data_IF_652206854524
#
_entry.id   IF_652206854524
#
_cell.length_a   1.000
_cell.length_b   1.000
_cell.length_c   1.000
_cell.angle_alpha   90.00
_cell.angle_beta   90.00
_cell.angle_gamma   90.00
#
_symmetry.space_group_name_H-M   'P 1'
#
loop_
_entity.id
_entity.type
_entity.pdbx_description
1 polymer ?
#
# COMPACT_ATOMS: atom_id res chain seq x y z
N UNK A 1 16.95 4.49 24.32
CA UNK A 1 15.19 4.71 23.97
C UNK A 1 15.86 5.85 22.31
N UNK A 2 15.66 5.13 21.09
CA UNK A 2 15.77 5.70 19.79
C UNK A 2 14.21 6.17 19.16
N UNK A 3 13.90 7.20 20.02
CA UNK A 3 13.19 8.01 18.85
C UNK A 3 13.65 8.84 17.83
N UNK A 4 14.18 8.47 16.72
CA UNK A 4 14.33 9.25 15.22
C UNK A 4 13.56 9.48 14.60
N UNK A 5 12.22 9.04 14.40
CA UNK A 5 11.50 9.53 13.08
C UNK A 5 11.72 10.97 12.64
N UNK A 6 12.86 11.62 12.08
CA UNK A 6 12.42 12.36 11.21
C UNK A 6 11.87 12.36 10.18
N UNK A 7 10.48 12.79 10.20
CA UNK A 7 9.73 12.78 9.43
C UNK A 7 9.23 14.00 8.34
N UNK A 8 10.12 14.69 8.61
CA UNK A 8 10.52 15.80 7.27
C UNK A 8 11.42 16.27 7.48
N UNK A 9 12.48 16.45 5.87
CA UNK A 9 13.58 17.06 6.11
C UNK A 9 13.90 18.10 4.73
N UNK A 10 13.66 18.74 4.95
CA UNK A 10 14.01 20.25 4.05
C UNK A 10 15.17 21.32 4.13
N UNK A 11 14.82 21.95 3.20
CA UNK A 11 15.37 23.47 3.05
C UNK A 11 14.78 24.60 3.02
N UNK A 12 15.09 25.98 3.66
CA UNK A 12 13.61 26.86 3.52
C UNK A 12 14.63 28.06 3.82
N UNK A 13 14.21 28.77 3.71
CA UNK A 13 14.61 30.16 3.64
C UNK A 13 13.16 31.42 4.74
N UNK A 14 14.23 32.10 5.26
CA UNK A 14 13.04 32.72 6.80
C UNK A 14 14.07 33.44 7.53
N UNK A 15 13.05 34.47 7.85
CA UNK A 15 13.15 35.03 9.46
C UNK A 15 12.90 34.75 10.35
N UNK A 16 13.72 34.31 11.22
CA UNK A 16 13.21 33.60 12.75
C UNK A 16 14.05 34.23 14.05
N UNK A 17 13.06 34.86 14.86
CA UNK A 17 13.33 35.38 15.86
C UNK A 17 13.61 34.61 17.17
N UNK A 18 14.81 33.97 18.03
CA UNK A 18 14.63 33.23 18.75
C UNK A 18 15.12 34.13 19.77
N UNK A 19 14.26 34.27 20.92
CA UNK A 19 14.08 34.59 22.33
C UNK A 19 14.35 33.64 23.11
N UNK A 20 15.62 33.96 24.67
CA UNK A 20 15.40 32.59 26.02
C UNK A 20 15.66 33.73 26.73
N UNK A 21 15.01 33.61 27.95
CA UNK A 21 15.06 34.11 28.64
C UNK A 21 15.65 33.12 30.28
N UNK A 22 15.89 34.26 31.07
CA UNK A 22 16.41 33.36 32.31
C UNK A 22 15.97 32.36 32.83
N UNK A 23 14.77 32.19 33.00
CA UNK A 23 14.36 31.13 33.29
C UNK A 23 14.51 29.70 32.56
N UNK A 24 14.78 29.89 31.19
CA UNK A 24 14.92 29.13 30.23
C UNK A 24 13.83 28.90 29.25
N UNK A 25 12.56 29.75 29.53
CA UNK A 25 11.29 29.94 28.44
C UNK A 25 12.11 30.37 26.88
N UNK A 26 12.16 29.45 25.93
CA UNK A 26 12.13 29.83 24.70
C UNK A 26 11.03 30.31 24.09
N UNK A 27 11.06 31.43 23.19
CA UNK A 27 10.02 32.19 22.45
C UNK A 27 10.79 32.07 20.96
N UNK A 28 10.20 31.38 19.93
CA UNK A 28 10.77 31.73 18.21
C UNK A 28 9.25 32.79 17.77
N UNK A 29 9.25 33.61 16.93
CA UNK A 29 8.45 34.02 16.00
C UNK A 29 9.22 34.27 14.29
N UNK A 30 8.66 33.80 14.02
CA UNK A 30 8.70 34.14 12.33
C UNK A 30 8.37 32.88 11.23
N UNK A 31 8.58 33.00 10.15
CA UNK A 31 8.01 32.34 9.03
C UNK A 31 9.35 32.07 8.44
N UNK A 32 9.52 30.18 8.04
CA UNK A 32 10.15 29.36 7.29
C UNK A 32 9.59 29.06 6.06
N UNK A 33 9.70 29.54 4.68
CA UNK A 33 9.35 29.42 3.24
C UNK A 33 10.15 27.67 2.90
N UNK A 34 9.62 26.57 2.85
CA UNK A 34 10.55 25.80 2.33
C UNK A 34 10.86 26.29 1.14
N UNK A 35 11.73 25.74 0.34
CA UNK A 35 12.22 25.85 -1.03
C UNK A 35 12.50 24.02 -1.58
N UNK A 36 12.52 23.53 -0.81
CA UNK A 36 12.52 21.82 -1.21
C UNK A 36 12.81 20.68 0.39
N UNK A 37 12.51 19.62 -0.30
CA UNK A 37 12.42 18.55 0.91
C UNK A 37 11.90 17.32 0.55
N UNK A 38 11.88 16.49 1.62
CA UNK A 38 11.40 15.09 1.71
C UNK A 38 10.61 14.96 2.72
N UNK A 39 9.25 14.44 3.04
CA UNK A 39 8.35 14.27 3.91
C UNK A 39 7.72 12.26 4.22
N UNK A 40 8.85 11.57 5.06
CA UNK A 40 8.43 10.14 4.93
C UNK A 40 6.83 10.23 5.76
N UNK A 41 6.41 10.02 5.13
CA UNK A 41 4.73 9.20 5.72
C UNK A 41 4.64 7.85 5.63
N UNK A 42 4.55 8.04 7.09
CA UNK A 42 4.08 6.35 7.61
C UNK A 42 2.61 6.00 8.08
N UNK A 43 2.27 5.22 6.79
CA UNK A 43 0.81 4.74 6.91
C UNK A 43 0.73 3.54 8.52
N UNK A 44 -0.11 3.76 8.34
CA UNK A 44 -0.06 2.92 9.94
C UNK A 44 0.23 2.21 10.62
N UNK A 45 1.63 2.69 10.72
CA UNK A 45 3.49 2.44 10.95
C UNK A 45 4.09 0.98 10.46
N UNK A 46 3.54 1.00 9.45
CA UNK A 46 4.05 -0.11 8.52
C UNK A 46 4.41 -0.16 7.09
N UNK A 47 3.87 1.25 6.45
CA UNK A 47 4.20 1.72 4.71
C UNK A 47 4.50 2.94 5.09
N UNK A 48 6.12 2.99 4.93
CA UNK A 48 7.36 4.35 4.52
C UNK A 48 6.95 4.53 3.25
N UNK A 49 6.50 5.82 3.28
CA UNK A 49 6.61 6.31 1.52
C UNK A 49 7.38 7.86 2.00
N UNK A 50 7.96 8.25 0.86
CA UNK A 50 8.84 9.50 0.81
C UNK A 50 7.95 10.47 0.01
N UNK A 51 7.56 11.32 0.19
CA UNK A 51 6.81 12.00 -0.06
C UNK A 51 8.11 13.69 -0.44
N UNK A 52 7.72 14.63 -1.69
CA UNK A 52 8.48 15.27 -1.90
C UNK A 52 7.90 16.73 -2.02
N UNK A 53 7.99 17.68 -0.87
CA UNK A 53 7.80 18.43 -0.71
C UNK A 53 8.08 19.96 -1.97
N UNK A 54 6.81 19.98 -2.07
CA UNK A 54 6.66 21.12 -2.99
C UNK A 54 7.47 22.36 -2.43
N UNK A 55 7.95 22.97 -3.15
CA UNK A 55 8.53 24.79 -2.73
C UNK A 55 7.09 25.59 -2.39
N UNK A 56 7.26 26.36 -1.54
CA UNK A 56 6.27 27.62 -1.17
C UNK A 56 5.32 27.33 0.13
N UNK A 57 5.92 25.66 0.36
CA UNK A 57 4.89 25.23 1.74
C UNK A 57 6.04 26.38 2.65
N UNK A 58 5.01 27.00 3.72
CA UNK A 58 5.09 27.52 5.11
C UNK A 58 5.75 26.64 6.37
N UNK A 59 6.51 27.37 7.30
CA UNK A 59 6.46 26.36 8.61
C UNK A 59 5.90 28.30 9.63
N UNK A 60 5.74 28.28 10.41
CA UNK A 60 5.13 29.36 11.44
C UNK A 60 5.57 29.21 12.91
N UNK A 61 6.15 29.98 13.40
CA UNK A 61 6.39 30.68 14.71
C UNK A 61 5.85 31.38 15.88
N UNK A 62 4.89 31.22 16.66
CA UNK A 62 4.01 32.48 17.20
C UNK A 62 4.58 32.66 18.66
N UNK A 63 5.31 32.22 19.34
CA UNK A 63 5.31 31.64 20.88
C UNK A 63 6.50 30.77 21.09
N UNK A 64 6.10 29.60 21.51
CA UNK A 64 6.45 28.57 21.95
C UNK A 64 7.34 28.00 20.55
N UNK A 65 8.83 27.16 20.59
CA UNK A 65 9.45 26.95 19.39
C UNK A 65 8.44 25.49 19.29
N UNK A 66 8.19 24.67 20.25
CA UNK A 66 7.34 24.01 19.70
C UNK A 66 5.82 23.72 18.85
N UNK A 67 5.50 24.64 19.18
CA UNK A 67 3.67 25.34 18.87
C UNK A 67 3.92 25.76 17.48
N UNK A 68 4.87 25.61 16.62
CA UNK A 68 4.87 25.69 15.34
C UNK A 68 3.58 25.31 14.25
N UNK A 69 3.20 26.18 13.01
CA UNK A 69 2.41 25.62 12.58
C UNK A 69 2.93 25.51 11.24
N UNK A 70 2.15 24.69 10.06
CA UNK A 70 2.71 24.29 8.94
C UNK A 70 1.17 24.54 7.79
N UNK A 71 1.52 24.81 6.87
CA UNK A 71 0.88 24.67 5.78
C UNK A 71 2.12 23.79 4.59
N UNK A 72 1.91 23.17 4.25
CA UNK A 72 2.55 22.50 3.04
C UNK A 72 1.97 21.58 2.10
N UNK A 73 2.56 21.69 1.11
CA UNK A 73 1.88 20.29 0.05
C UNK A 73 3.26 19.29 -0.17
N UNK A 74 3.00 18.38 -0.74
CA UNK A 74 3.85 17.04 -0.52
C UNK A 74 3.33 16.42 -1.86
N UNK A 75 4.21 15.83 -3.24
CA UNK A 75 4.12 14.96 -4.30
C UNK A 75 4.74 13.82 -4.09
N UNK A 76 3.59 12.83 -4.35
CA UNK A 76 4.06 11.34 -4.51
C UNK A 76 4.13 11.37 -5.53
N UNK A 77 6.01 11.04 -6.38
CA UNK A 77 6.69 10.93 -7.63
C UNK A 77 6.08 9.59 -8.39
N UNK A 78 6.14 9.90 -9.79
CA UNK A 78 6.20 8.94 -10.78
C UNK A 78 4.71 8.07 -10.74
N UNK A 79 3.93 8.50 -10.06
CA UNK A 79 3.07 7.62 -10.36
C UNK A 79 2.06 7.53 -11.60
N UNK A 80 2.15 6.25 -12.20
CA UNK A 80 1.49 6.35 -13.55
C UNK A 80 0.60 4.48 -13.53
N UNK A 81 -0.64 5.43 -13.64
CA UNK A 81 -1.52 3.59 -13.31
C UNK A 81 -3.05 3.49 -14.31
N UNK A 82 -3.35 2.26 -14.40
CA UNK A 82 -4.58 2.61 -15.05
C UNK A 82 -5.69 3.33 -14.24
N UNK A 83 -6.61 4.06 -14.94
CA UNK A 83 -7.67 4.76 -13.80
C UNK A 83 -8.96 3.72 -14.46
N UNK A 84 -8.93 2.45 -14.63
CA UNK A 84 -10.28 1.50 -15.01
C UNK A 84 -10.71 1.50 -13.89
N UNK A 85 -9.92 0.77 -12.66
CA UNK A 85 -10.97 0.56 -11.25
C UNK A 85 -11.55 1.95 -10.75
N UNK A 86 -10.45 3.36 -10.93
CA UNK A 86 -11.00 4.59 -10.56
C UNK A 86 -12.48 4.54 -10.97
N UNK A 87 -12.58 4.10 -12.46
CA UNK A 87 -13.68 4.59 -13.13
C UNK A 87 -14.59 3.77 -13.78
N UNK A 88 -14.60 2.30 -13.16
CA UNK A 88 -15.28 1.09 -13.77
C UNK A 88 -16.62 0.75 -14.07
N UNK A 89 -17.43 1.74 -12.84
CA UNK A 89 -18.77 1.93 -12.98
C UNK A 89 -19.36 2.91 -13.83
N UNK A 90 -18.60 3.54 -14.60
CA UNK A 90 -18.73 4.73 -16.23
C UNK A 90 -18.69 3.92 -17.31
N UNK A 91 -17.12 3.15 -16.90
CA UNK A 91 -16.94 3.04 -18.65
C UNK A 91 -17.03 1.34 -18.62
N UNK A 92 -17.76 0.66 -17.86
CA UNK A 92 -17.85 -0.78 -18.23
C UNK A 92 -19.03 -1.17 -19.37
N UNK A 93 -19.84 -0.14 -19.78
CA UNK A 93 -20.64 -0.77 -20.74
C UNK A 93 -19.93 0.19 -22.30
N UNK A 94 -19.11 0.79 -21.85
CA UNK A 94 -18.29 1.60 -23.40
C UNK A 94 -17.08 1.56 -23.76
N UNK A 95 -16.81 0.30 -25.03
CA UNK A 95 -15.59 -0.19 -25.26
C UNK A 95 -14.47 0.53 -25.24
N UNK A 96 -14.71 1.97 -26.19
CA UNK A 96 -13.71 2.93 -26.40
C UNK A 96 -13.25 3.66 -24.67
N UNK A 97 -13.61 3.88 -23.99
CA UNK A 97 -13.49 4.32 -22.80
C UNK A 97 -12.83 3.59 -21.74
N UNK A 98 -13.95 1.96 -21.88
CA UNK A 98 -12.86 1.19 -21.06
C UNK A 98 -12.03 0.94 -21.47
N UNK A 99 -11.59 0.50 -23.19
CA UNK A 99 -10.00 -0.08 -23.33
C UNK A 99 -8.66 1.74 -23.31
N UNK A 100 -8.93 2.76 -23.21
CA UNK A 100 -8.46 3.95 -23.07
C UNK A 100 -8.09 4.25 -21.46
N UNK A 101 -9.25 3.53 -20.78
CA UNK A 101 -9.34 3.50 -19.12
C UNK A 101 -8.47 2.87 -18.33
N UNK A 102 -8.26 1.72 -19.29
CA UNK A 102 -6.73 0.63 -18.92
C UNK A 102 -5.23 1.15 -19.58
N UNK A 103 -5.44 1.73 -19.90
CA UNK A 103 -3.87 2.62 -20.26
C UNK A 103 -2.97 3.18 -19.16
N UNK A 104 -2.23 3.50 -19.11
CA UNK A 104 -0.62 4.58 -17.58
C UNK A 104 -1.30 5.57 -18.14
N UNK A 105 -2.48 5.72 -16.74
CA UNK A 105 -2.60 7.51 -16.61
C UNK A 105 -2.01 8.21 -15.86
N UNK A 106 -0.80 9.18 -16.01
CA UNK A 106 -0.42 9.84 -14.69
C UNK A 106 -0.88 10.47 -14.23
N UNK A 107 -0.78 10.12 -12.56
CA UNK A 107 -1.22 10.74 -11.29
C UNK A 107 -0.75 11.44 -10.75
N UNK A 108 -1.30 13.07 -10.34
CA UNK A 108 -0.36 13.54 -9.44
C UNK A 108 -1.55 13.52 -8.23
N UNK A 109 -0.55 12.52 -6.94
CA UNK A 109 -0.76 12.30 -6.03
C UNK A 109 -0.14 13.55 -4.82
N UNK A 110 -1.59 14.56 -4.31
CA UNK A 110 -0.42 15.76 -3.73
C UNK A 110 -1.17 15.39 -2.20
N UNK A 111 0.10 15.00 -1.43
CA UNK A 111 -0.53 15.60 0.22
C UNK A 111 -0.38 16.62 0.64
N UNK A 112 -1.35 16.86 1.54
CA UNK A 112 -1.77 18.71 2.20
C UNK A 112 -1.32 18.45 3.46
N UNK A 113 -0.61 19.12 3.97
CA UNK A 113 -0.60 18.96 5.34
C UNK A 113 -0.58 20.21 6.51
N UNK A 114 -1.36 20.58 7.31
CA UNK A 114 -1.58 21.59 8.08
C UNK A 114 -1.78 21.79 9.27
N UNK A 115 -1.85 22.41 10.17
CA UNK A 115 -2.39 22.34 11.41
C UNK A 115 -0.21 22.26 12.15
N UNK A 116 -0.84 21.87 13.22
CA UNK A 116 0.51 21.59 14.27
C UNK A 116 1.45 20.85 13.87
N UNK A 117 2.62 21.79 13.44
CA UNK A 117 3.89 20.71 12.98
C UNK A 117 4.24 18.95 13.71
N UNK A 118 3.86 19.02 15.20
CA UNK A 118 3.90 18.00 15.87
C UNK A 118 3.19 17.30 15.67
N UNK A 119 1.97 17.56 14.85
CA UNK A 119 0.49 17.01 14.85
C UNK A 119 0.08 17.31 13.41
N UNK A 120 0.47 17.49 12.20
CA UNK A 120 -0.56 18.14 11.35
C UNK A 120 -1.72 17.31 10.78
N UNK A 121 -2.47 18.00 10.23
CA UNK A 121 -3.89 17.40 9.82
C UNK A 121 -3.34 16.91 8.35
N UNK A 122 -3.45 15.98 8.24
CA UNK A 122 -3.41 15.06 6.90
C UNK A 122 -4.45 15.18 5.68
N UNK A 123 -4.66 15.77 5.00
CA UNK A 123 -5.48 15.63 3.82
C UNK A 123 -4.67 15.21 2.42
N UNK A 124 -5.66 14.47 1.18
CA UNK A 124 -5.26 14.20 0.10
C UNK A 124 -5.93 15.31 -1.40
N UNK A 125 -5.20 15.36 -2.09
CA UNK A 125 -5.55 15.65 -3.48
C UNK A 125 -5.02 15.02 -4.31
N UNK A 126 -6.03 14.85 -5.39
CA UNK A 126 -5.48 13.95 -6.99
C UNK A 126 -6.08 14.80 -7.76
N UNK A 127 -4.68 15.00 -8.92
CA UNK A 127 -4.97 15.25 -10.04
C UNK A 127 -4.71 14.54 -11.61
N UNK A 128 -4.94 14.57 -12.85
CA UNK A 128 -4.54 13.88 -14.06
C UNK A 128 -4.03 14.97 -14.84
N UNK A 129 -3.26 15.03 -15.08
CA UNK A 129 -2.52 16.35 -15.94
C UNK A 129 -2.47 15.91 -17.57
N UNK A 130 -2.72 14.39 -17.80
CA UNK A 130 -2.75 14.16 -18.85
C UNK A 130 -4.20 13.24 -19.38
N UNK A 131 -5.14 13.74 -19.49
CA UNK A 131 -6.42 13.00 -19.60
C UNK A 131 -6.67 12.57 -21.27
N UNK A 132 -7.29 11.46 -21.32
CA UNK A 132 -7.74 11.94 -22.61
C UNK A 132 -9.09 11.83 -22.95
N UNK A 133 -10.11 12.77 -23.87
CA UNK A 133 -10.89 13.46 -24.21
C UNK A 133 -12.10 12.57 -23.40
N UNK A 134 -12.02 11.31 -23.63
CA UNK A 134 -13.08 10.42 -23.98
C UNK A 134 -13.03 9.81 -22.40
N UNK A 135 -11.87 9.85 -21.23
CA UNK A 135 -12.63 9.45 -19.98
C UNK A 135 -12.58 10.12 -18.72
N UNK A 136 -12.39 11.77 -19.48
CA UNK A 136 -12.01 12.87 -18.73
C UNK A 136 -13.50 13.38 -17.51
N UNK A 137 -14.49 13.44 -18.63
CA UNK A 137 -15.41 13.96 -17.87
C UNK A 137 -16.15 12.94 -16.93
N UNK A 138 -15.56 11.49 -16.65
CA UNK A 138 -15.69 10.68 -15.54
C UNK A 138 -14.87 10.55 -14.88
N UNK A 139 -13.48 11.07 -14.83
CA UNK A 139 -12.59 11.00 -14.02
C UNK A 139 -12.70 12.05 -12.99
N UNK A 140 -13.11 13.32 -13.86
CA UNK A 140 -13.58 14.67 -13.27
C UNK A 140 -14.53 14.35 -11.99
N UNK A 141 -15.77 13.77 -12.87
CA UNK A 141 -17.39 13.83 -11.80
C UNK A 141 -16.76 12.84 -10.45
N UNK A 142 -16.31 11.67 -10.39
CA UNK A 142 -15.71 10.39 -9.66
C UNK A 142 -14.75 11.83 -8.54
N UNK A 143 -13.53 12.54 -8.88
CA UNK A 143 -12.65 13.05 -8.40
C UNK A 143 -13.87 14.27 -7.66
N UNK A 144 -14.52 14.99 -8.13
CA UNK A 144 -15.26 15.91 -7.42
C UNK A 144 -16.71 14.88 -6.55
N UNK A 145 -16.67 14.12 -6.89
CA UNK A 145 -17.36 13.13 -5.74
C UNK A 145 -16.61 12.50 -4.49
N UNK A 146 -15.20 12.32 -5.18
CA UNK A 146 -14.19 11.96 -3.56
C UNK A 146 -13.64 12.99 -3.02
N UNK A 147 -13.69 13.95 -3.19
CA UNK A 147 -13.29 15.52 -2.18
C UNK A 147 -14.30 15.86 -1.54
N UNK A 148 -15.54 14.97 -1.41
CA UNK A 148 -16.76 15.11 -0.64
C UNK A 148 -16.97 13.74 0.28
N UNK A 149 -16.12 12.89 -0.06
CA UNK A 149 -15.42 11.34 0.80
C UNK A 149 -14.47 11.55 1.24
N UNK A 150 -14.00 11.72 2.20
CA UNK A 150 -12.75 11.96 2.54
C UNK A 150 -12.14 10.52 3.04
N UNK A 151 -13.48 9.43 3.59
CA UNK A 151 -12.99 8.18 4.02
C UNK A 151 -12.25 7.46 2.23
N UNK A 152 -13.44 7.55 1.53
CA UNK A 152 -13.46 7.05 -0.23
C UNK A 152 -11.87 7.44 -0.66
N UNK A 153 -11.82 9.12 -0.44
CA UNK A 153 -10.31 9.25 -1.03
C UNK A 153 -9.36 8.59 -0.20
N UNK A 154 -9.08 8.54 1.28
CA UNK A 154 -8.15 8.13 1.55
C UNK A 154 -7.97 6.59 1.31
N UNK A 155 -8.85 5.88 1.20
CA UNK A 155 -8.99 4.16 0.19
C UNK A 155 -8.33 4.38 -0.45
N UNK A 156 -8.57 5.32 -1.69
CA UNK A 156 -8.22 5.49 -3.05
C UNK A 156 -6.89 5.76 -3.34
N UNK A 157 -6.04 6.89 -1.94
CA UNK A 157 -4.95 7.37 -1.83
C UNK A 157 -3.94 5.96 -0.88
N UNK A 158 -4.48 5.53 -0.35
CA UNK A 158 -4.29 3.74 0.01
C UNK A 158 -3.82 3.11 -1.23
N UNK A 159 -4.85 2.77 -1.68
CA UNK A 159 -3.98 1.91 -3.03
C UNK A 159 -3.02 2.54 -3.91
N UNK A 160 -3.26 3.65 -3.91
CA UNK A 160 -2.31 4.45 -5.05
C UNK A 160 -0.59 3.99 -4.43
N UNK A 161 -0.44 4.30 -3.35
CA UNK A 161 0.79 4.18 -2.22
C UNK A 161 0.86 2.60 -2.17
N UNK A 162 0.38 1.95 -1.66
CA UNK A 162 0.53 -0.07 -1.41
C UNK A 162 0.79 -0.23 -2.76
N UNK A 163 -0.19 -0.43 -3.34
CA UNK A 163 -0.23 -1.19 -4.79
C UNK A 163 0.15 -0.66 -6.03
N UNK A 164 0.63 0.89 -5.78
CA UNK A 164 0.53 1.86 -7.37
C UNK A 164 -0.59 1.63 -8.40
N UNK A 165 -1.89 1.71 -8.04
CA UNK A 165 -3.33 1.50 -8.39
C UNK A 165 -4.44 1.84 -7.78
N UNK A 166 -5.74 2.21 -8.35
CA UNK A 166 -6.94 2.66 -7.81
C UNK A 166 -7.42 1.61 -7.05
N UNK A 167 -7.96 1.30 -5.89
CA UNK A 167 -8.95 0.48 -5.55
C UNK A 167 -10.47 0.44 -6.53
N UNK A 168 -10.80 -0.76 -6.81
CA UNK A 168 -12.33 -0.88 -7.03
C UNK A 168 -13.00 -0.15 -6.26
N UNK A 169 -14.53 0.72 -7.03
CA UNK A 169 -15.61 1.02 -5.88
C UNK A 169 -16.58 0.36 -5.57
N UNK A 170 -16.61 -1.25 -5.95
CA UNK A 170 -17.81 -1.99 -5.61
C UNK A 170 -16.79 -3.21 -5.32
N UNK A 171 -16.43 -3.57 -3.98
CA UNK A 171 -16.13 -4.62 -3.45
C UNK A 171 -16.96 -5.82 -3.11
N UNK A 172 -17.71 -6.52 -4.38
CA UNK A 172 -18.34 -7.90 -4.26
C UNK A 172 -17.03 -8.72 -3.92
N UNK A 173 -17.80 -9.00 -1.84
CA UNK A 173 -17.18 -10.17 -1.78
C UNK A 173 -16.53 -11.07 -2.51
N UNK A 174 -15.56 -12.02 -2.21
CA UNK A 174 -14.82 -13.43 -2.96
C UNK A 174 -15.50 -14.10 -2.97
N UNK A 175 -16.58 -14.21 -3.89
CA UNK A 175 -17.28 -15.06 -4.00
C UNK A 175 -16.75 -16.04 -5.27
N UNK A 176 -15.86 -16.89 -5.37
CA UNK A 176 -14.97 -17.46 -5.89
C UNK A 176 -15.47 -18.20 -7.28
N UNK A 177 -16.55 -17.25 -7.75
CA UNK A 177 -16.72 -17.71 -9.09
C UNK A 177 -16.56 -16.42 -9.98
N UNK A 178 -16.03 -15.13 -9.53
CA UNK A 178 -15.59 -13.67 -10.64
C UNK A 178 -14.41 -14.31 -10.62
N UNK A 179 -13.39 -14.54 -10.03
CA UNK A 179 -11.80 -15.04 -10.03
C UNK A 179 -11.69 -16.51 -10.91
N UNK A 180 -12.94 -16.96 -11.67
CA UNK A 180 -13.09 -18.54 -12.04
C UNK A 180 -13.47 -17.76 -12.93
N UNK A 181 -13.99 -17.14 -13.63
CA UNK A 181 -14.79 -16.52 -14.95
C UNK A 181 -13.86 -15.89 -16.05
N UNK A 182 -12.45 -15.37 -15.84
CA UNK A 182 -11.64 -14.65 -16.28
C UNK A 182 -11.88 -13.45 -17.04
N UNK A 183 -13.04 -12.73 -15.59
CA UNK A 183 -13.15 -11.44 -15.94
C UNK A 183 -11.97 -10.53 -15.26
N UNK A 184 -10.91 -11.00 -14.92
CA UNK A 184 -10.16 -10.28 -13.99
C UNK A 184 -8.58 -10.68 -14.92
N UNK A 185 -8.46 -9.61 -15.87
CA UNK A 185 -7.21 -10.20 -16.55
C UNK A 185 -5.66 -8.97 -15.97
N UNK A 186 -5.42 -8.75 -15.37
CA UNK A 186 -4.32 -7.87 -14.64
C UNK A 186 -3.78 -8.64 -13.43
N UNK A 187 -2.89 -8.78 -13.14
CA UNK A 187 -2.58 -8.85 -11.52
C UNK A 187 -2.45 -7.76 -11.09
N UNK A 188 -2.58 -6.24 -11.49
CA UNK A 188 -3.00 -4.86 -10.95
C UNK A 188 -4.21 -4.96 -9.87
N UNK A 189 -5.80 -5.42 -11.16
CA UNK A 189 -6.75 -5.69 -10.81
C UNK A 189 -7.09 -6.51 -9.65
N UNK A 190 -6.78 -7.77 -9.62
CA UNK A 190 -6.56 -8.54 -8.64
C UNK A 190 -6.20 -8.04 -7.22
N UNK A 191 -5.14 -7.89 -7.15
CA UNK A 191 -3.90 -6.82 -6.11
C UNK A 191 -4.88 -5.87 -5.23
N UNK A 192 -5.36 -5.07 -6.26
CA UNK A 192 -6.71 -3.90 -6.09
C UNK A 192 -7.44 -4.72 -5.16
N UNK A 193 -8.04 -5.76 -5.24
CA UNK A 193 -9.48 -6.21 -4.99
C UNK A 193 -8.51 -7.10 -3.69
N UNK A 194 -7.69 -7.41 -3.62
CA UNK A 194 -7.49 -8.04 -2.29
C UNK A 194 -7.12 -6.69 -1.44
N UNK A 195 -5.93 -5.64 -1.52
CA UNK A 195 -5.77 -4.61 -0.63
C UNK A 195 -6.98 -4.34 -0.43
N UNK A 196 -7.91 -3.65 -1.08
CA UNK A 196 -9.66 -3.12 -0.92
C UNK A 196 -10.31 -3.88 0.62
N UNK A 197 -10.01 -5.26 0.55
CA UNK A 197 -10.57 -6.08 1.61
C UNK A 197 -9.71 -5.36 2.88
N UNK A 198 -8.96 -5.58 2.64
CA UNK A 198 -8.01 -5.26 3.90
C UNK A 198 -8.09 -4.42 4.41
N UNK A 199 -8.50 -3.17 3.46
CA UNK A 199 -8.30 -2.03 3.94
C UNK A 199 -9.61 -1.51 4.70
N UNK A 200 -10.75 -1.92 4.33
CA UNK A 200 -12.21 -2.01 4.81
C UNK A 200 -11.79 -2.60 6.36
N UNK A 201 -11.10 -3.59 6.70
CA UNK A 201 -10.69 -4.54 7.79
C UNK A 201 -10.30 -3.32 8.87
N UNK A 202 -8.79 -2.84 8.10
CA UNK A 202 -8.05 -1.95 9.10
C UNK A 202 -8.93 -0.62 9.88
N UNK A 203 -9.82 -0.46 8.99
CA UNK A 203 -10.83 0.71 9.42
C UNK A 203 -11.58 0.32 10.10
N UNK A 204 -12.28 -0.95 10.02
CA UNK A 204 -13.14 -1.72 10.84
C UNK A 204 -12.85 -1.66 12.42
N UNK A 205 -11.51 -2.34 12.64
CA UNK A 205 -10.81 -2.56 14.00
C UNK A 205 -9.82 -1.30 13.98
N UNK A 206 -9.58 -0.88 15.26
CA UNK A 206 -8.25 -0.27 15.35
C UNK A 206 -7.11 -1.07 16.11
N UNK A 207 -6.59 -1.99 15.27
CA UNK A 207 -5.65 -3.05 15.53
C UNK A 207 -4.03 -2.54 15.51
N UNK A 208 -4.35 -2.10 17.26
CA UNK A 208 -2.72 -1.97 17.19
C UNK A 208 -2.04 -3.14 17.54
N UNK A 209 -0.84 -3.03 16.91
CA UNK A 209 0.11 -4.37 16.50
C UNK A 209 0.48 -5.39 15.22
N UNK A 210 -0.41 -4.73 14.51
CA UNK A 210 -0.46 -5.49 13.02
C UNK A 210 0.55 -5.98 12.47
N UNK A 211 1.93 -6.31 11.91
CA UNK A 211 3.24 -6.06 11.55
C UNK A 211 2.62 -6.36 9.48
N UNK A 212 2.35 -5.55 8.80
CA UNK A 212 2.40 -5.67 7.46
C UNK A 212 3.51 -6.09 6.66
N UNK A 213 3.55 -6.32 5.44
CA UNK A 213 4.67 -6.83 4.58
C UNK A 213 3.94 -7.12 3.51
N UNK A 214 4.44 -6.10 2.59
CA UNK A 214 4.20 -6.17 1.33
C UNK A 214 5.35 -6.21 0.23
N UNK A 215 5.02 -6.86 -0.64
CA UNK A 215 5.98 -7.75 -1.35
C UNK A 215 5.51 -7.77 -3.21
N UNK A 216 6.18 -7.21 -4.24
CA UNK A 216 6.26 -7.45 -5.60
C UNK A 216 7.47 -7.83 -5.87
N UNK A 217 7.62 -8.89 -6.76
CA UNK A 217 8.39 -9.91 -7.18
C UNK A 217 8.28 -9.49 -8.75
N UNK A 218 9.07 -9.79 -9.54
CA UNK A 218 9.16 -10.29 -10.79
C UNK A 218 10.19 -11.31 -10.84
N UNK A 219 10.09 -12.33 -11.71
CA UNK A 219 11.29 -13.29 -11.77
C UNK A 219 10.46 -14.59 -13.11
N UNK A 220 11.77 -14.11 -13.49
CA UNK A 220 11.53 -15.77 -15.21
C UNK A 220 11.87 -17.06 -14.09
N UNK A 221 11.40 -17.72 -15.14
CA UNK A 221 10.71 -18.99 -14.94
C UNK A 221 11.22 -19.91 -16.17
N UNK A 222 12.62 -20.42 -16.60
CA UNK A 222 12.85 -21.94 -17.65
C UNK A 222 12.02 -22.92 -17.07
N UNK A 223 11.27 -23.36 -18.28
CA UNK A 223 10.51 -23.95 -19.06
C UNK A 223 11.56 -25.22 -19.69
N UNK A 224 11.66 -25.98 -18.73
CA UNK A 224 12.05 -27.90 -19.86
C UNK A 224 11.65 -28.37 -20.89
N UNK A 225 11.43 -28.41 -21.91
CA UNK A 225 10.27 -29.03 -22.98
C UNK A 225 11.29 -30.39 -23.23
N UNK A 226 10.84 -31.55 -22.64
CA UNK A 226 12.04 -32.83 -23.02
C UNK A 226 11.81 -32.88 -24.55
N UNK A 227 10.64 -32.63 -25.32
CA UNK A 227 10.18 -32.75 -26.74
C UNK A 227 10.91 -31.62 -27.39
N UNK A 228 10.95 -30.08 -26.93
CA UNK A 228 11.87 -29.57 -27.81
C UNK A 228 12.50 -28.92 -27.16
N UNK A 229 14.09 -29.14 -26.93
CA UNK A 229 15.16 -28.40 -26.14
C UNK A 229 15.43 -27.25 -26.41
N UNK A 230 14.47 -26.41 -27.05
CA UNK A 230 14.97 -24.21 -26.59
C UNK A 230 14.28 -23.85 -25.47
N UNK A 231 14.82 -24.14 -24.75
CA UNK A 231 14.41 -23.13 -23.42
C UNK A 231 13.76 -21.73 -23.67
N UNK A 232 12.66 -21.95 -23.19
CA UNK A 232 11.46 -20.46 -23.17
C UNK A 232 11.69 -19.81 -21.97
N UNK A 233 11.83 -19.42 -21.77
CA UNK A 233 11.77 -18.81 -20.64
C UNK A 233 10.24 -18.08 -20.37
N UNK A 234 9.84 -17.60 -19.22
CA UNK A 234 8.77 -17.26 -18.69
C UNK A 234 8.36 -16.39 -17.73
N UNK A 235 8.41 -15.16 -18.00
CA UNK A 235 8.20 -13.82 -17.19
C UNK A 235 6.92 -14.40 -15.92
N UNK A 236 7.38 -14.44 -15.11
CA UNK A 236 5.96 -14.19 -13.85
C UNK A 236 6.15 -13.16 -12.81
N UNK A 237 4.98 -12.86 -12.68
CA UNK A 237 4.99 -11.29 -11.73
C UNK A 237 4.27 -11.67 -10.59
N UNK A 238 4.73 -11.42 -9.29
CA UNK A 238 3.70 -11.78 -8.22
C UNK A 238 3.49 -10.50 -7.23
N UNK A 239 2.19 -10.80 -6.65
CA UNK A 239 2.39 -9.60 -5.32
C UNK A 239 1.98 -10.76 -4.40
N UNK A 240 2.36 -9.83 -3.06
CA UNK A 240 2.27 -10.26 -1.80
C UNK A 240 1.40 -9.56 -0.99
N UNK A 241 0.59 -10.04 0.21
CA UNK A 241 0.02 -9.36 1.43
C UNK A 241 0.39 -9.91 2.45
N UNK A 242 1.07 -9.84 3.29
CA UNK A 242 1.30 -10.62 4.71
C UNK A 242 1.07 -9.69 6.10
N UNK A 243 0.44 -10.73 6.63
CA UNK A 243 -0.12 -9.46 8.10
C UNK A 243 0.22 -10.68 9.04
N UNK A 244 0.51 -10.12 9.99
CA UNK A 244 1.05 -11.05 11.33
C UNK A 244 0.88 -10.02 12.59
N UNK A 245 -0.35 -10.32 13.28
CA UNK A 245 -0.99 -9.86 14.78
C UNK A 245 -0.63 -11.49 15.68
N UNK A 246 -0.31 -10.15 17.26
CA UNK A 246 -0.11 -10.76 18.35
C UNK A 246 -1.43 -10.58 19.19
N UNK A 247 -2.20 -11.22 19.09
CA UNK A 247 -3.39 -10.99 20.19
C UNK A 247 -3.41 -11.09 21.19
N UNK A 248 -2.42 -11.84 22.44
CA UNK A 248 -2.08 -11.55 22.94
C UNK A 248 -0.22 -11.96 23.37
N UNK A 249 0.41 -11.93 24.63
CA UNK A 249 1.69 -12.45 25.15
C UNK A 249 1.78 -13.80 24.26
N UNK A 250 1.02 -14.96 24.11
CA UNK A 250 1.44 -16.43 23.64
C UNK A 250 0.76 -16.32 22.69
N UNK A 251 -0.37 -16.00 21.93
CA UNK A 251 -0.93 -16.33 20.35
C UNK A 251 -0.10 -14.85 19.77
N UNK A 252 0.45 -15.85 18.84
CA UNK A 252 0.50 -15.14 17.05
C UNK A 252 -0.18 -15.06 15.97
N UNK A 253 -0.82 -14.47 15.24
CA UNK A 253 -1.46 -15.04 14.26
C UNK A 253 -1.46 -14.10 12.99
N UNK A 254 -0.47 -15.37 11.57
CA UNK A 254 0.25 -14.78 10.79
C UNK A 254 -0.36 -15.24 9.58
N UNK A 255 -0.40 -14.37 8.29
CA UNK A 255 -1.41 -15.16 7.37
C UNK A 255 -0.93 -14.06 6.47
N UNK A 256 -0.25 -14.46 5.02
CA UNK A 256 -0.52 -14.53 3.65
C UNK A 256 -1.14 -14.61 2.00
N UNK A 257 -1.67 -13.53 1.45
CA UNK A 257 -2.08 -13.64 0.79
C UNK A 257 -1.38 -13.25 -0.76
N UNK A 258 -1.28 -14.02 -1.59
CA UNK A 258 -0.70 -13.75 -2.60
C UNK A 258 -1.15 -14.19 -4.11
N UNK A 259 -0.88 -12.97 -5.31
CA UNK A 259 -1.44 -13.06 -6.24
C UNK A 259 0.03 -13.72 -7.51
N UNK A 260 -0.08 -14.75 -7.98
CA UNK A 260 0.53 -15.01 -9.29
C UNK A 260 0.39 -14.55 -10.62
N UNK A 261 0.81 -14.13 -11.69
CA UNK A 261 0.78 -13.88 -12.98
C UNK A 261 1.50 -13.89 -14.31
N UNK A 262 1.55 -14.85 -14.75
CA UNK A 262 2.31 -15.41 -16.12
C UNK A 262 1.88 -16.36 -16.70
N UNK A 263 2.48 -16.27 -18.23
CA UNK A 263 1.97 -17.14 -19.33
C UNK A 263 1.84 -18.73 -18.93
N UNK A 264 3.16 -19.63 -18.28
CA UNK A 264 3.16 -20.41 -17.60
C UNK A 264 2.24 -21.12 -16.77
N UNK A 265 1.22 -20.07 -16.47
CA UNK A 265 -0.24 -20.71 -15.69
C UNK A 265 -1.13 -21.05 -16.20
N UNK A 266 -1.31 -20.87 -17.49
CA UNK A 266 -2.41 -21.35 -18.59
C UNK A 266 -2.70 -22.58 -18.59
N UNK A 267 -1.37 -23.83 -18.70
CA UNK A 267 -1.51 -24.58 -18.55
C UNK A 267 -1.47 -25.96 -17.18
N UNK A 268 -1.37 -25.18 -16.08
CA UNK A 268 -1.52 -25.50 -14.94
C UNK A 268 -2.94 -24.88 -14.20
N UNK A 269 -3.49 -24.38 -15.04
CA UNK A 269 -4.71 -23.49 -13.94
C UNK A 269 -5.87 -23.38 -15.16
N UNK A 270 -6.16 -24.43 -15.64
CA UNK A 270 -7.58 -24.67 -16.66
C UNK A 270 -7.35 -23.22 -17.42
N UNK A 271 -6.44 -22.86 -18.01
CA UNK A 271 -6.71 -21.75 -19.07
C UNK A 271 -6.72 -20.09 -18.54
N UNK A 272 -6.33 -20.09 -16.93
CA UNK A 272 -6.06 -19.01 -16.69
C UNK A 272 -4.76 -18.70 -16.42
N UNK A 273 -4.18 -17.50 -16.62
CA UNK A 273 -3.15 -17.00 -16.66
C UNK A 273 -2.60 -16.39 -15.14
N UNK A 274 -3.14 -16.37 -14.16
CA UNK A 274 -3.34 -15.67 -12.76
C UNK A 274 -3.64 -16.58 -11.70
N UNK A 275 -2.93 -17.35 -10.47
CA UNK A 275 -2.90 -17.63 -9.49
C UNK A 275 -3.34 -17.10 -8.22
N UNK A 276 -4.32 -17.73 -7.44
CA UNK A 276 -4.50 -16.66 -6.13
C UNK A 276 -4.02 -17.90 -5.16
N UNK A 277 -3.03 -17.55 -4.20
CA UNK A 277 -2.13 -18.49 -2.99
C UNK A 277 -2.37 -18.14 -1.98
N UNK A 278 -2.02 -18.57 -0.67
CA UNK A 278 -1.77 -17.83 0.59
C UNK A 278 -1.73 -18.68 1.99
N UNK A 279 -1.60 -17.68 2.82
CA UNK A 279 -0.72 -19.08 3.72
C UNK A 279 -1.92 -18.76 5.38
N UNK A 280 -2.35 -19.35 6.15
CA UNK A 280 -2.29 -18.86 7.69
C UNK A 280 -1.71 -20.05 8.69
N UNK A 281 -1.01 -19.21 9.13
CA UNK A 281 0.33 -19.36 10.66
C UNK A 281 -0.60 -18.79 11.92
N UNK A 282 -0.83 -19.86 12.64
CA UNK A 282 -1.46 -19.51 14.19
C UNK A 282 0.29 -20.82 14.87
N UNK A 283 0.96 -19.61 15.74
CA UNK A 283 1.81 -19.61 16.57
C UNK A 283 0.94 -19.64 17.92
N UNK A 284 1.20 -20.49 19.10
CA UNK A 284 1.10 -20.40 20.84
C UNK A 284 2.26 -21.04 21.57
N UNK A 285 2.78 -19.88 21.97
CA UNK A 285 4.18 -19.74 23.21
C UNK A 285 3.46 -20.82 24.13
N UNK A 286 4.09 -21.76 23.98
CA UNK A 286 3.79 -23.41 25.25
C UNK A 286 4.82 -22.94 26.56
N UNK A 287 5.98 -22.30 26.16
CA UNK A 287 6.94 -22.19 27.64
C UNK A 287 6.74 -20.50 28.15
N UNK A 288 7.27 -20.60 28.83
CA UNK A 288 7.08 -19.06 29.83
C UNK A 288 7.79 -18.24 29.25
N UNK A 289 9.22 -19.08 28.74
CA UNK A 289 10.04 -17.86 27.87
C UNK A 289 9.93 -18.02 26.52
N UNK A 290 8.69 -17.75 26.20
CA UNK A 290 8.11 -17.96 24.33
C UNK A 290 9.31 -18.86 23.69
N UNK A 291 10.20 -19.63 23.98
CA UNK A 291 11.33 -20.52 22.97
C UNK A 291 10.39 -21.70 22.62
N UNK A 292 9.52 -22.26 22.91
CA UNK A 292 8.71 -23.42 22.49
C UNK A 292 7.81 -23.15 22.00
N UNK A 293 7.20 -22.59 21.00
CA UNK A 293 6.13 -22.90 20.07
C UNK A 293 5.18 -24.03 19.26
N UNK A 294 4.13 -24.27 19.35
CA UNK A 294 3.38 -24.98 18.91
C UNK A 294 2.77 -24.07 17.52
N UNK A 295 3.15 -24.48 16.18
CA UNK A 295 2.71 -24.42 15.19
C UNK A 295 1.79 -25.18 14.83
N UNK A 296 0.43 -24.37 13.68
CA UNK A 296 -0.36 -24.68 12.94
C UNK A 296 -0.54 -23.70 11.52
N UNK A 297 -0.04 -24.11 10.99
CA UNK A 297 0.27 -23.84 9.07
C UNK A 297 -0.59 -24.47 8.07
N UNK A 298 -1.67 -23.34 7.55
CA UNK A 298 -2.77 -23.86 6.09
C UNK A 298 -1.85 -22.99 5.13
N UNK A 299 -1.26 -23.78 4.45
CA UNK A 299 -0.70 -23.06 3.13
C UNK A 299 -1.07 -23.30 1.82
N UNK A 300 -1.66 -22.46 1.08
CA UNK A 300 -2.40 -23.03 -0.59
C UNK A 300 -1.07 -22.39 -1.79
N UNK A 301 -0.21 -23.15 -1.85
CA UNK A 301 0.91 -22.98 -3.12
C UNK A 301 0.49 -23.19 -4.31
N UNK A 302 1.02 -22.80 -5.37
CA UNK A 302 1.43 -23.59 -6.83
C UNK A 302 2.77 -24.53 -6.93
N UNK A 303 2.24 -25.71 -7.32
CA UNK A 303 3.32 -26.76 -7.97
C UNK A 303 3.49 -27.27 -9.22
N UNK A 304 4.11 -28.09 -10.10
CA UNK A 304 4.13 -28.31 -11.37
C UNK A 304 3.05 -28.84 -11.72
N UNK A 305 2.08 -29.84 -11.38
CA UNK A 305 0.51 -30.13 -11.39
C UNK A 305 -0.89 -29.87 -10.85
N UNK A 306 -0.46 -28.52 -10.98
CA UNK A 306 -1.41 -27.52 -10.38
C UNK A 306 -1.34 -26.96 -8.79
N UNK A 307 -2.02 -26.98 -7.87
CA UNK A 307 -2.50 -25.93 -6.60
C UNK A 307 -2.06 -27.33 -5.60
N UNK A 308 -1.49 -27.20 -4.41
CA UNK A 308 -1.41 -28.02 -3.10
C UNK A 308 -1.73 -27.30 -2.21
N UNK A 309 -2.42 -27.80 -1.16
CA UNK A 309 -3.09 -27.50 -0.37
C UNK A 309 -2.00 -28.08 1.04
N UNK A 310 -1.47 -27.32 1.87
CA UNK A 310 -0.91 -28.03 2.81
C UNK A 310 -1.65 -27.46 4.02
N UNK A 311 -1.84 -28.54 5.12
CA UNK A 311 -1.88 -28.74 6.31
C UNK A 311 -0.88 -28.92 7.15
N UNK A 312 -0.26 -28.19 8.10
CA UNK A 312 1.22 -28.51 8.52
C UNK A 312 0.18 -28.31 10.25
N UNK A 313 1.37 -29.04 10.89
CA UNK A 313 1.53 -29.04 12.61
C UNK A 313 2.76 -29.28 12.60
N UNK A 314 3.49 -28.99 14.04
CA UNK A 314 4.73 -28.90 14.22
C UNK A 314 5.10 -27.87 15.92
N UNK A 315 6.27 -28.28 16.38
CA UNK A 315 6.64 -27.70 17.60
C UNK A 315 7.95 -26.83 17.06
N UNK A 316 7.77 -25.82 17.50
CA UNK A 316 9.30 -24.91 17.32
C UNK A 316 9.88 -24.85 18.49
N UNK A 317 11.23 -25.05 18.35
CA UNK A 317 12.30 -24.47 19.67
C UNK A 317 13.20 -23.09 19.11
N UNK A 318 13.09 -22.30 19.81
CA UNK A 318 13.74 -20.57 19.53
C UNK A 318 15.24 -21.42 20.23
N UNK A 319 16.53 -21.19 19.59
CA UNK A 319 17.66 -21.16 19.85
C UNK A 319 18.37 -19.70 20.48
N UNK A 320 18.83 -19.71 21.20
CA UNK A 320 19.78 -18.53 21.51
C UNK A 320 20.76 -18.03 20.55
N UNK A 321 20.82 -16.89 20.09
CA UNK A 321 21.78 -16.10 19.70
C UNK A 321 22.36 -15.75 21.18
N UNK A 322 23.35 -16.55 21.26
CA UNK A 322 24.55 -16.00 22.19
C UNK A 322 24.98 -14.77 21.42
N UNK A 323 25.57 -13.50 22.46
CA UNK A 323 25.24 -12.29 22.26
C UNK A 323 26.51 -11.77 21.00
#
# INVERSE_FOLDING_TARGET
MKYRAIIVRGRGVGDINLTINRTGEMKMNGECRLTQGDYLFTLFRFVNKNFVLKPGGVIRWNGSPLDATINIDAGYKNLNTSLYNFIAEYVENETNAKQESQKPTAVDLTLKLSGALLSPDINYDLAFPNLASNIRSYAETKLRLLRQDQSELNRQVFGLVVIGGFLPSDVGFLSGSQLRSGSINTLTETASTIVSNMFNQFLSEYITGLDLQIGYNVFELDRFDPNNPTRSGSTGQQFRLRGSYNLDDRWTVSGGVGVEQGAYLQDLNNGSNVFVGGDVIVDYAMSADRRLKLRVSYTRDRVLDGRRDKLATGIRLGKNLIA
#
